data_IF_730755183818
#
_entry.id   IF_730755183818
#
_cell.length_a   1.000
_cell.length_b   1.000
_cell.length_c   1.000
_cell.angle_alpha   90.00
_cell.angle_beta   90.00
_cell.angle_gamma   90.00
#
_symmetry.space_group_name_H-M   'P 1'
#
loop_
_entity.id
_entity.type
_entity.pdbx_description
1 polymer ?
#
# COMPACT_ATOMS: atom_id res chain seq x y z
N UNK A 1 6.30 1.10 -46.01
CA UNK A 1 5.54 0.66 -45.25
C UNK A 1 6.53 0.56 -43.96
N UNK A 2 7.05 -0.69 -44.28
CA UNK A 2 8.10 -1.94 -43.61
C UNK A 2 9.62 -0.99 -42.79
N UNK A 3 10.09 -0.50 -43.88
CA UNK A 3 11.28 0.74 -43.45
C UNK A 3 10.60 1.67 -42.43
N UNK A 4 9.58 2.62 -42.43
CA UNK A 4 8.93 3.68 -41.37
C UNK A 4 8.81 2.37 -39.92
N UNK A 5 7.99 1.21 -40.29
CA UNK A 5 7.57 0.67 -38.85
C UNK A 5 9.03 0.29 -38.29
N UNK A 6 10.25 -0.25 -38.77
CA UNK A 6 11.23 -0.44 -38.18
C UNK A 6 12.14 0.67 -37.56
N UNK A 7 11.69 1.73 -38.05
CA UNK A 7 12.41 2.72 -37.57
C UNK A 7 11.74 3.61 -36.32
N UNK A 8 10.53 3.32 -36.38
CA UNK A 8 9.28 3.59 -35.41
C UNK A 8 9.75 2.19 -33.62
N UNK A 9 9.77 1.07 -34.63
CA UNK A 9 10.24 0.04 -33.56
C UNK A 9 11.46 0.79 -32.78
N UNK A 10 12.78 0.74 -33.59
CA UNK A 10 13.88 1.44 -33.03
C UNK A 10 13.56 2.16 -32.15
N UNK A 11 12.88 3.86 -32.65
CA UNK A 11 13.04 4.78 -31.88
C UNK A 11 12.33 4.38 -29.88
N UNK A 12 11.23 2.96 -30.17
CA UNK A 12 10.41 2.65 -29.26
C UNK A 12 11.44 1.81 -28.37
N UNK A 13 12.57 1.24 -28.77
CA UNK A 13 12.97 0.30 -28.03
C UNK A 13 14.64 1.44 -27.81
N UNK A 14 14.85 2.59 -27.90
CA UNK A 14 16.19 3.16 -27.58
C UNK A 14 14.73 4.31 -26.06
N UNK A 15 13.86 4.19 -26.62
CA UNK A 15 13.20 5.59 -25.49
C UNK A 15 13.27 4.84 -24.12
N UNK A 16 13.16 3.36 -24.05
CA UNK A 16 13.12 2.72 -22.24
C UNK A 16 14.15 2.78 -21.90
N UNK A 17 15.20 2.57 -22.71
CA UNK A 17 16.96 2.90 -22.46
C UNK A 17 16.95 4.25 -21.42
N UNK A 18 16.62 5.50 -21.84
CA UNK A 18 16.63 6.66 -21.48
C UNK A 18 15.56 7.00 -20.51
N UNK A 19 14.47 6.55 -20.71
CA UNK A 19 13.36 7.47 -19.84
C UNK A 19 13.45 6.49 -18.84
N UNK A 20 14.62 5.36 -17.87
CA UNK A 20 14.18 4.77 -16.76
C UNK A 20 12.79 3.76 -16.80
N UNK A 21 12.20 3.41 -17.63
CA UNK A 21 11.22 2.65 -17.49
C UNK A 21 11.30 0.97 -16.72
N UNK A 22 12.87 1.04 -16.07
CA UNK A 22 12.69 0.01 -15.22
C UNK A 22 12.59 -0.28 -13.65
N UNK A 23 11.78 1.15 -13.62
CA UNK A 23 11.82 1.47 -12.40
C UNK A 23 10.20 0.48 -11.54
N UNK A 24 10.51 0.06 -10.43
CA UNK A 24 10.02 -0.48 -10.00
C UNK A 24 8.79 0.60 -8.96
N UNK A 25 7.60 0.94 -9.54
CA UNK A 25 6.63 1.96 -9.08
C UNK A 25 5.99 1.12 -7.77
N UNK A 26 5.90 1.44 -6.68
CA UNK A 26 5.10 1.27 -5.81
C UNK A 26 3.54 0.74 -5.75
N UNK A 27 3.04 0.11 -4.79
CA UNK A 27 1.37 -0.05 -4.76
C UNK A 27 1.36 1.24 -4.38
N UNK A 28 -0.39 1.82 -4.41
CA UNK A 28 -1.54 2.81 -3.71
C UNK A 28 -2.47 2.10 -3.71
N UNK A 29 -3.20 2.93 -2.99
CA UNK A 29 -4.23 3.40 -2.09
C UNK A 29 -5.36 4.24 -2.47
N UNK A 30 -6.86 3.65 -2.67
CA UNK A 30 -7.62 5.08 -2.27
C UNK A 30 -8.50 5.03 -1.37
N UNK A 31 -8.38 6.46 -0.99
CA UNK A 31 -9.18 6.83 0.36
C UNK A 31 -9.98 8.31 0.16
N UNK A 32 -11.76 7.93 -0.03
CA UNK A 32 -12.29 9.06 -0.27
C UNK A 32 -12.16 9.45 -1.69
N UNK A 33 -11.70 8.66 -2.40
CA UNK A 33 -11.46 8.88 -4.13
C UNK A 33 -10.61 9.56 -4.74
N UNK A 34 -9.60 9.22 -4.16
CA UNK A 34 -8.14 10.13 -4.13
C UNK A 34 -7.11 8.83 -3.85
N UNK A 35 -6.42 8.39 -4.92
CA UNK A 35 -5.22 7.75 -4.55
C UNK A 35 -4.09 8.41 -4.24
N UNK A 36 -3.41 7.11 -2.89
CA UNK A 36 -1.79 8.06 -2.55
C UNK A 36 -1.41 6.71 -2.66
N UNK A 37 -0.08 7.24 -3.31
CA UNK A 37 0.89 6.00 -3.23
C UNK A 37 1.61 5.48 -1.68
N UNK A 38 1.72 4.75 -1.90
CA UNK A 38 3.05 4.18 -0.18
C UNK A 38 4.11 4.76 -0.02
N UNK A 39 4.41 5.86 0.82
CA UNK A 39 5.68 6.03 0.87
C UNK A 39 6.81 5.48 1.43
N UNK A 40 7.98 4.89 0.92
CA UNK A 40 9.12 4.57 1.30
C UNK A 40 9.87 5.29 1.88
N UNK A 41 10.19 4.85 3.37
CA UNK A 41 11.66 5.67 4.02
C UNK A 41 12.82 4.46 3.95
N UNK A 42 13.74 4.85 3.82
CA UNK A 42 15.04 4.06 4.65
C UNK A 42 15.31 4.43 5.79
N UNK A 43 14.98 5.08 6.31
CA UNK A 43 15.90 5.44 7.96
C UNK A 43 14.56 5.39 8.75
N UNK A 44 13.17 5.95 8.65
CA UNK A 44 12.48 5.58 9.59
C UNK A 44 11.14 4.84 9.10
N UNK A 45 10.48 4.31 9.84
CA UNK A 45 9.32 3.46 9.55
C UNK A 45 8.06 4.45 9.08
N UNK A 46 7.72 4.54 7.87
CA UNK A 46 6.53 5.60 7.47
C UNK A 46 5.21 5.11 8.19
N UNK A 47 4.83 6.08 8.61
CA UNK A 47 2.77 5.86 9.26
C UNK A 47 2.55 6.24 7.59
N UNK A 48 1.43 5.36 7.16
CA UNK A 48 0.39 6.10 6.13
C UNK A 48 -0.40 6.80 6.40
N UNK A 49 -0.55 7.84 6.54
CA UNK A 49 -1.35 9.08 7.37
C UNK A 49 -2.68 8.43 6.63
N UNK A 50 -3.13 8.77 5.62
CA UNK A 50 -4.31 8.98 5.01
C UNK A 50 -5.35 7.76 5.54
N UNK A 51 -4.41 7.02 5.27
CA UNK A 51 -4.51 5.15 5.36
C UNK A 51 -5.03 5.21 6.74
N UNK A 52 -4.32 5.55 7.72
CA UNK A 52 -4.57 5.87 9.16
C UNK A 52 -5.86 6.06 9.80
N UNK A 53 -5.73 7.23 9.24
CA UNK A 53 -6.98 8.38 9.62
C UNK A 53 -7.95 7.72 8.89
N UNK A 54 -8.65 7.07 7.67
CA UNK A 54 -9.58 6.86 7.04
C UNK A 54 -10.27 5.57 7.95
N UNK A 55 -8.51 4.65 8.55
CA UNK A 55 -9.38 3.19 9.60
C UNK A 55 -9.86 3.91 10.67
N UNK A 56 -9.29 5.07 11.36
CA UNK A 56 -9.48 5.27 12.83
C UNK A 56 -11.27 6.09 12.73
N UNK A 57 -11.63 6.66 11.46
CA UNK A 57 -12.71 7.28 11.22
C UNK A 57 -14.09 5.85 11.24
N UNK A 58 -13.30 4.89 10.68
CA UNK A 58 -14.54 3.77 10.45
C UNK A 58 -14.49 2.73 11.85
N UNK A 59 -13.42 2.99 12.65
CA UNK A 59 -13.70 1.78 13.93
C UNK A 59 -14.42 2.64 14.91
N UNK A 60 -15.11 1.66 15.57
CA UNK A 60 -15.95 2.06 16.77
C UNK A 60 -15.10 3.06 17.46
N UNK A 61 -15.23 4.15 17.74
CA UNK A 61 -14.43 5.15 18.49
C UNK A 61 -14.77 4.97 20.03
N UNK A 62 -15.98 4.61 20.53
CA UNK A 62 -16.43 4.82 21.96
C UNK A 62 -15.83 3.12 22.58
N UNK A 63 -15.32 2.02 21.67
CA UNK A 63 -14.42 0.99 22.03
C UNK A 63 -12.60 1.16 22.18
N UNK A 64 -12.71 2.76 21.93
CA UNK A 64 -11.30 2.56 21.48
C UNK A 64 -10.41 3.67 22.36
N UNK A 65 -11.45 4.79 22.66
CA UNK A 65 -11.53 5.75 23.48
C UNK A 65 -10.37 5.72 24.15
N UNK A 66 -9.11 7.03 23.95
CA UNK A 66 -8.34 6.89 25.31
C UNK A 66 -6.93 6.38 24.59
N UNK A 67 -7.37 5.12 24.08
CA UNK A 67 -6.06 4.64 23.09
C UNK A 67 -5.39 4.97 21.61
N UNK A 68 -4.26 4.03 21.70
CA UNK A 68 -3.39 4.60 20.75
C UNK A 68 -2.89 2.96 20.35
N UNK A 69 -2.74 3.03 18.89
CA UNK A 69 -2.37 1.53 18.56
C UNK A 69 -1.24 1.73 17.15
N UNK A 70 -0.47 0.89 17.19
CA UNK A 70 0.65 1.29 15.78
C UNK A 70 0.83 -0.41 15.18
N UNK A 71 0.11 -0.61 14.07
CA UNK A 71 -0.02 -1.91 13.31
C UNK A 71 1.39 -1.87 12.42
N UNK A 72 2.51 -2.78 12.46
CA UNK A 72 3.21 -2.92 11.74
C UNK A 72 2.60 -4.23 10.47
N UNK A 73 2.29 -3.49 9.59
CA UNK A 73 1.64 -4.82 8.27
C UNK A 73 2.39 -4.99 7.24
N UNK A 74 2.58 -6.30 7.17
CA UNK A 74 3.15 -7.17 5.79
C UNK A 74 1.65 -7.65 4.75
N UNK A 75 2.04 -7.27 3.57
CA UNK A 75 0.96 -7.86 2.99
C UNK A 75 1.83 -7.59 1.12
N UNK A 76 1.02 -8.67 0.89
CA UNK A 76 1.20 -8.31 -0.64
C UNK A 76 -0.05 -7.74 -1.75
N UNK A 77 0.65 -6.90 -2.51
CA UNK A 77 -0.91 -6.49 -3.30
C UNK A 77 -0.53 -6.99 -5.17
N UNK A 78 -1.69 -7.98 -4.93
CA UNK A 78 -1.23 -8.85 -6.82
C UNK A 78 -1.55 -7.86 -7.65
N UNK A 79 -1.47 -8.51 -8.79
CA UNK A 79 -1.09 -7.67 -10.22
C UNK A 79 -2.07 -6.95 -10.58
N UNK A 80 -4.15 -7.50 -9.82
CA UNK A 80 -5.05 -7.28 -9.67
C UNK A 80 -5.39 -6.06 -8.66
N UNK A 81 -4.92 -5.33 -7.90
CA UNK A 81 -4.82 -4.48 -6.52
C UNK A 81 -5.31 -5.15 -5.38
N UNK A 82 -5.63 -6.60 -5.49
CA UNK A 82 -6.06 -7.56 -4.52
C UNK A 82 -5.19 -7.93 -3.24
N UNK A 83 -5.30 -7.74 -2.11
CA UNK A 83 -4.65 -7.85 -1.46
C UNK A 83 -4.48 -9.29 -0.90
N UNK A 84 -3.55 -9.52 -0.60
CA UNK A 84 -3.21 -11.28 -0.27
C UNK A 84 -2.36 -10.75 0.76
N UNK A 85 -2.17 -12.09 1.57
CA UNK A 85 -0.98 -12.42 2.57
C UNK A 85 -0.80 -11.47 3.77
N UNK A 86 -1.72 -10.95 4.24
CA UNK A 86 -2.08 -10.14 5.20
C UNK A 86 -1.73 -10.65 6.11
N UNK A 87 -0.57 -9.63 7.12
CA UNK A 87 -0.08 -10.20 8.47
C UNK A 87 0.31 -9.08 9.41
N UNK A 88 0.14 -9.31 10.33
CA UNK A 88 0.62 -8.54 11.82
C UNK A 88 2.02 -8.60 11.84
N UNK A 89 3.35 -7.77 11.70
CA UNK A 89 4.21 -8.39 11.76
C UNK A 89 4.46 -8.05 13.38
N UNK A 90 4.18 -7.07 14.24
CA UNK A 90 4.18 -6.50 15.70
C UNK A 90 3.06 -7.13 16.41
N UNK A 91 3.08 -8.59 16.30
CA UNK A 91 1.78 -9.44 16.54
C UNK A 91 2.06 -9.31 18.26
N UNK A 92 3.14 -9.40 18.77
CA UNK A 92 3.42 -9.58 20.20
C UNK A 92 3.13 -8.26 20.99
N UNK A 93 2.78 -6.43 20.41
CA UNK A 93 2.19 -5.85 21.10
C UNK A 93 0.89 -5.83 21.15
N UNK A 94 0.36 -6.76 20.82
CA UNK A 94 -1.23 -6.93 20.61
C UNK A 94 -1.36 -8.00 21.86
N UNK A 95 -0.60 -8.89 22.60
CA UNK A 95 -1.45 -9.89 23.24
C UNK A 95 -2.13 -9.24 24.13
N UNK A 96 -3.37 -9.59 24.22
CA UNK A 96 -4.71 -9.75 25.09
C UNK A 96 -5.51 -8.77 23.97
N UNK A 97 -4.86 -8.05 22.80
CA UNK A 97 -5.93 -6.65 22.50
C UNK A 97 -5.69 -7.15 20.77
N UNK A 98 -5.89 -8.87 20.32
CA UNK A 98 -6.10 -9.13 19.23
C UNK A 98 -7.28 -9.20 18.36
N UNK A 99 -8.21 -8.83 19.05
CA UNK A 99 -9.65 -7.92 18.39
C UNK A 99 -9.55 -6.92 17.23
N UNK A 100 -8.37 -5.76 17.91
CA UNK A 100 -8.38 -4.53 17.45
C UNK A 100 -7.61 -5.22 16.20
N UNK A 101 -7.02 -6.06 16.17
CA UNK A 101 -6.51 -6.06 14.20
C UNK A 101 -7.15 -6.67 13.93
N UNK A 102 -7.88 -7.60 14.45
CA UNK A 102 -9.25 -8.49 13.39
C UNK A 102 -10.10 -6.72 12.98
N UNK A 103 -10.93 -6.01 13.73
CA UNK A 103 -11.45 -5.05 12.77
C UNK A 103 -10.56 -3.87 11.95
N UNK A 104 -9.01 -3.76 12.37
CA UNK A 104 -8.16 -3.34 11.09
C UNK A 104 -7.99 -4.08 9.79
N UNK A 105 -8.26 -5.37 10.24
CA UNK A 105 -7.85 -6.14 9.12
C UNK A 105 -9.04 -6.14 7.95
N UNK A 106 -10.59 -6.64 8.48
CA UNK A 106 -11.37 -6.06 7.78
C UNK A 106 -11.63 -5.04 7.08
N UNK A 107 -11.35 -3.55 8.21
CA UNK A 107 -11.00 -2.64 6.91
C UNK A 107 -9.88 -2.54 6.03
N UNK A 108 -9.03 -3.00 6.11
CA UNK A 108 -8.09 -3.26 5.32
C UNK A 108 -8.17 -4.35 4.05
N UNK A 109 -8.78 -4.66 3.66
CA UNK A 109 -9.65 -5.75 2.94
C UNK A 109 -11.13 -4.57 2.35
N UNK A 110 -11.02 -4.56 3.22
CA UNK A 110 -12.08 -3.10 2.65
C UNK A 110 -11.73 -1.86 1.41
N UNK A 111 -10.39 -1.88 1.58
CA UNK A 111 -9.73 -0.39 0.88
C UNK A 111 -9.61 -0.95 -0.71
N UNK A 112 -9.30 -0.02 -1.44
CA UNK A 112 -9.45 -0.16 -2.92
C UNK A 112 -7.74 -0.23 -2.80
N UNK A 113 -7.01 -1.53 -3.51
CA UNK A 113 -5.49 -1.08 -3.40
C UNK A 113 -5.25 -0.98 -5.42
N UNK A 114 -4.53 -0.70 -5.66
CA UNK A 114 -3.67 -0.44 -6.88
C UNK A 114 -2.74 -0.84 -7.34
N UNK A 115 -2.16 -1.83 -8.14
CA UNK A 115 -0.76 -2.82 -8.03
C UNK A 115 0.33 -1.89 -8.32
N UNK A 116 1.19 -2.52 -7.66
CA UNK A 116 2.40 -1.65 -7.93
C UNK A 116 3.11 -2.14 -9.72
N UNK A 117 4.08 -2.01 -10.23
CA UNK A 117 4.46 -1.76 -11.32
C UNK A 117 6.13 -1.63 -11.83
N UNK A 118 6.03 -2.60 -13.27
CA UNK A 118 7.49 -2.67 -13.29
C UNK A 118 7.23 -2.28 -14.80
N UNK A 119 8.33 -0.89 -15.41
CA UNK A 119 8.16 -0.97 -16.81
C UNK A 119 6.92 -0.38 -17.63
N UNK A 120 6.02 0.08 -16.67
CA UNK A 120 4.22 0.42 -17.18
C UNK A 120 3.74 -1.16 -16.15
N UNK A 121 4.13 -2.41 -16.21
CA UNK A 121 2.49 -3.30 -16.22
C UNK A 121 3.28 -3.58 -15.03
N UNK A 122 1.64 -4.24 -14.52
CA UNK A 122 0.99 -4.45 -13.25
C UNK A 122 2.44 -5.67 -12.78
N UNK A 123 2.91 -5.77 -11.40
CA UNK A 123 3.31 -6.68 -10.85
C UNK A 123 2.64 -7.04 -9.27
N UNK A 124 2.69 -8.31 -8.99
CA UNK A 124 3.04 -8.74 -7.34
C UNK A 124 3.67 -7.90 -6.59
N UNK A 125 3.32 -7.58 -5.71
CA UNK A 125 4.42 -6.44 -4.61
C UNK A 125 4.37 -7.05 -2.91
N UNK A 126 5.05 -7.24 -2.36
CA UNK A 126 4.99 -7.48 -0.66
C UNK A 126 6.14 -6.89 -0.21
N UNK A 127 5.02 -5.76 0.51
CA UNK A 127 5.87 -4.82 1.53
C UNK A 127 5.16 -4.66 2.95
N UNK A 128 6.01 -4.16 3.71
CA UNK A 128 5.73 -3.78 5.05
C UNK A 128 5.04 -1.80 4.93
N UNK A 129 4.27 -1.97 6.04
CA UNK A 129 4.02 -0.92 5.90
C UNK A 129 3.15 -0.44 7.69
N UNK A 130 3.03 0.84 7.85
CA UNK A 130 2.69 1.42 9.51
C UNK A 130 1.44 1.97 9.58
N UNK A 131 0.45 1.60 9.90
CA UNK A 131 -1.14 2.13 10.47
C UNK A 131 -0.96 2.73 12.24
N UNK A 132 -1.33 3.78 12.02
CA UNK A 132 -1.27 4.47 13.18
C UNK A 132 -2.66 4.54 13.81
N UNK A 133 -3.17 4.20 14.29
CA UNK A 133 -4.27 4.36 14.95
C UNK A 133 -4.76 4.98 16.27
N UNK A 134 -4.85 6.34 16.42
CA UNK A 134 -4.94 7.51 17.54
C UNK A 134 -6.28 7.68 18.16
N UNK A 135 -7.05 6.91 19.11
CA UNK A 135 -8.29 7.46 19.63
C UNK A 135 -7.73 8.76 21.08
N UNK A 136 -6.80 8.83 21.28
CA UNK A 136 -6.18 10.16 21.73
C UNK A 136 -6.80 11.51 21.27
N UNK A 137 -7.56 11.94 22.02
CA UNK A 137 -8.02 13.52 21.83
C UNK A 137 -7.05 14.66 22.91
#
# INVERSE_FOLDING_TARGET
MRAITFLALLAMLLMPLFVHGHHVQGPCYVVDGKTYAFVSSTNEPVIEKELSEHIARNLPMILYDGTSFRFVVSATIGKRGELKRLRLVNKKSFKGNMWVWKDVKKMLNAVQFKPASYGGKPISYSFVFHIKVDFTT
#
